data_IF_452305160821
#
_entry.id   IF_452305160821
#
_cell.length_a   1.000
_cell.length_b   1.000
_cell.length_c   1.000
_cell.angle_alpha   90.00
_cell.angle_beta   90.00
_cell.angle_gamma   90.00
#
_symmetry.space_group_name_H-M   'P 1'
#
loop_
_entity.id
_entity.type
_entity.pdbx_description
1 polymer ?
#
# COMPACT_ATOMS: atom_id res chain seq x y z
N UNK A 1 -1.12 1.26 -11.50
CA UNK A 1 -0.28 -0.15 -11.01
C UNK A 1 -1.37 -1.13 -10.12
N UNK A 2 -2.01 -0.69 -9.30
CA UNK A 2 -2.75 -1.51 -8.51
C UNK A 2 -3.93 -2.54 -9.36
N UNK A 3 -4.43 -1.92 -10.45
CA UNK A 3 -5.49 -2.73 -11.18
C UNK A 3 -3.85 -3.70 -12.20
N UNK A 4 -3.03 -3.37 -12.22
CA UNK A 4 -2.17 -4.20 -12.94
C UNK A 4 -1.27 -5.34 -12.15
N UNK A 5 -1.44 -5.36 -10.85
CA UNK A 5 -0.93 -6.06 -10.07
C UNK A 5 -1.75 -6.82 -9.67
N UNK A 6 -3.25 -6.41 -9.64
CA UNK A 6 -4.72 -7.68 -9.56
C UNK A 6 -4.58 -8.51 -10.92
N UNK A 7 -4.59 -7.89 -12.18
CA UNK A 7 -3.88 -8.72 -13.16
C UNK A 7 -2.89 -9.68 -13.24
N UNK A 8 -1.75 -9.56 -12.62
CA UNK A 8 -1.24 -10.14 -12.58
C UNK A 8 -1.20 -11.76 -11.84
N UNK A 9 -1.60 -10.99 -10.62
CA UNK A 9 -1.89 -11.91 -9.14
C UNK A 9 -2.59 -13.10 -10.33
N UNK A 10 -4.14 -12.64 -10.92
CA UNK A 10 -4.95 -13.23 -11.43
C UNK A 10 -4.25 -14.44 -12.38
N UNK A 11 -2.96 -13.70 -13.49
CA UNK A 11 -2.34 -15.00 -14.27
C UNK A 11 -1.47 -15.57 -13.31
N UNK A 12 -0.78 -15.57 -12.21
CA UNK A 12 0.30 -16.34 -11.34
C UNK A 12 -0.15 -16.86 -10.26
N UNK A 13 -1.11 -16.20 -9.92
CA UNK A 13 -1.84 -17.09 -8.24
C UNK A 13 -1.05 -16.22 -6.93
N UNK A 14 0.27 -15.47 -7.40
CA UNK A 14 1.06 -14.66 -6.81
C UNK A 14 1.38 -13.12 -6.83
N UNK A 15 2.19 -12.36 -6.19
CA UNK A 15 2.38 -11.69 -6.46
C UNK A 15 3.94 -11.20 -7.33
N UNK A 16 4.49 -9.88 -7.95
CA UNK A 16 5.97 -10.25 -7.64
C UNK A 16 6.98 -10.36 -7.07
N UNK A 17 7.88 -10.90 -7.18
CA UNK A 17 8.66 -11.45 -5.82
C UNK A 17 9.55 -10.02 -5.70
N UNK A 18 9.94 -9.94 -4.70
CA UNK A 18 10.98 -8.31 -4.47
C UNK A 18 12.04 -9.10 -4.60
N UNK A 19 12.73 -9.99 -4.84
CA UNK A 19 14.27 -10.49 -5.19
C UNK A 19 14.94 -10.74 -3.83
N UNK A 20 14.64 -10.08 -2.74
CA UNK A 20 15.29 -10.00 -1.15
C UNK A 20 14.81 -11.40 -0.44
N UNK A 21 15.99 -12.24 0.16
CA UNK A 21 15.58 -13.15 0.63
C UNK A 21 16.86 -12.82 2.28
N UNK A 22 15.88 -13.32 3.16
CA UNK A 22 16.35 -13.04 4.63
C UNK A 22 17.46 -13.87 4.87
N UNK A 23 18.44 -14.09 5.87
CA UNK A 23 19.67 -14.20 6.29
C UNK A 23 19.33 -15.93 6.86
N UNK A 24 19.93 -16.48 6.22
CA UNK A 24 20.15 -18.13 6.86
C UNK A 24 21.38 -18.84 6.74
N UNK A 25 21.62 -19.91 7.55
CA UNK A 25 22.73 -20.70 7.87
C UNK A 25 23.06 -21.78 6.37
N UNK A 26 23.84 -21.56 5.84
CA UNK A 26 23.81 -22.15 4.46
C UNK A 26 25.57 -21.95 4.35
N UNK A 27 26.10 -22.39 3.11
CA UNK A 27 27.33 -23.04 2.48
C UNK A 27 26.95 -20.87 1.52
N UNK A 28 28.42 -20.33 1.90
CA UNK A 28 28.06 -19.17 1.21
C UNK A 28 28.06 -19.46 -0.57
N UNK A 29 28.22 -20.21 -1.02
CA UNK A 29 27.98 -20.88 -2.29
C UNK A 29 26.02 -21.11 -2.79
N UNK A 30 26.10 -21.58 -1.77
CA UNK A 30 24.44 -21.90 -2.16
C UNK A 30 23.56 -21.03 -1.85
N UNK A 31 24.04 -19.98 -0.63
CA UNK A 31 23.38 -18.39 -0.29
C UNK A 31 23.21 -17.77 -1.78
N UNK A 32 24.95 -18.03 -2.33
CA UNK A 32 24.84 -17.10 -3.76
C UNK A 32 24.02 -17.37 -4.79
N UNK A 33 24.03 -18.37 -4.80
CA UNK A 33 23.53 -19.03 -5.93
C UNK A 33 21.58 -19.02 -5.84
N UNK A 34 21.00 -19.27 -4.38
CA UNK A 34 19.69 -19.23 -4.28
C UNK A 34 19.45 -17.59 -4.21
N UNK A 35 20.44 -16.64 -4.18
CA UNK A 35 20.00 -15.04 -4.30
C UNK A 35 19.93 -15.04 -5.23
N UNK A 36 20.74 -15.33 -6.57
CA UNK A 36 21.20 -15.14 -7.55
C UNK A 36 18.95 -15.29 -8.43
N UNK A 37 18.99 -16.94 -8.24
CA UNK A 37 17.40 -17.47 -8.28
C UNK A 37 16.15 -15.86 -8.37
N UNK A 38 16.59 -15.45 -6.96
CA UNK A 38 15.53 -14.85 -6.89
C UNK A 38 15.84 -13.12 -7.36
N UNK A 39 16.78 -12.97 -7.12
CA UNK A 39 16.94 -11.64 -8.63
C UNK A 39 16.14 -11.55 -9.57
N UNK A 40 16.95 -13.06 -10.44
CA UNK A 40 16.87 -12.84 -12.05
C UNK A 40 15.41 -13.03 -11.66
N UNK A 41 14.34 -14.05 -10.83
CA UNK A 41 12.83 -13.77 -10.83
C UNK A 41 12.03 -12.27 -10.69
N UNK A 42 12.54 -11.84 -10.20
CA UNK A 42 12.37 -10.62 -9.55
C UNK A 42 12.12 -9.57 -10.55
N UNK A 43 13.83 -9.61 -11.58
CA UNK A 43 13.40 -8.73 -12.78
C UNK A 43 12.28 -9.58 -14.03
N UNK A 44 12.66 -10.29 -13.98
CA UNK A 44 11.43 -10.88 -14.90
C UNK A 44 9.69 -10.52 -14.65
N UNK A 45 9.60 -10.57 -13.46
CA UNK A 45 8.35 -10.29 -12.69
C UNK A 45 8.06 -8.72 -13.28
N UNK A 46 9.03 -8.12 -12.84
CA UNK A 46 8.50 -6.73 -13.43
C UNK A 46 8.87 -6.28 -14.39
N UNK A 47 9.57 -7.20 -15.46
CA UNK A 47 9.72 -6.89 -16.55
C UNK A 47 7.94 -7.30 -17.64
N UNK A 48 7.42 -8.76 -17.20
CA UNK A 48 6.13 -9.14 -17.49
C UNK A 48 4.89 -7.78 -17.02
N UNK A 49 5.12 -7.14 -15.79
CA UNK A 49 4.18 -6.18 -15.04
C UNK A 49 4.80 -5.23 -15.52
N UNK A 50 5.47 -4.52 -16.27
CA UNK A 50 5.61 -3.22 -16.95
C UNK A 50 4.65 -3.48 -18.55
N UNK A 51 5.06 -4.62 -18.85
CA UNK A 51 4.05 -5.64 -19.96
C UNK A 51 2.76 -5.35 -19.92
N UNK A 52 1.93 -5.66 -18.82
CA UNK A 52 0.53 -6.08 -17.97
C UNK A 52 0.65 -4.34 -18.02
N UNK A 53 1.19 -2.91 -17.23
CA UNK A 53 1.01 -2.15 -17.04
C UNK A 53 0.71 -0.84 -18.36
N UNK A 54 1.31 -1.18 -19.28
CA UNK A 54 1.19 -0.87 -21.14
C UNK A 54 -0.23 -0.81 -21.31
N UNK A 55 -0.58 -2.51 -21.18
CA UNK A 55 -1.64 -2.51 -21.61
C UNK A 55 -3.17 -2.24 -21.07
N UNK A 56 -2.71 -1.59 -19.27
CA UNK A 56 -4.15 -1.10 -18.78
C UNK A 56 -3.55 0.23 -18.62
N UNK A 57 -2.41 1.13 -18.91
CA UNK A 57 -2.13 2.56 -19.44
C UNK A 57 -3.06 2.77 -21.00
N UNK A 58 -2.67 1.62 -21.65
CA UNK A 58 -3.55 1.88 -23.24
C UNK A 58 -4.95 2.07 -22.86
N UNK A 59 -5.59 1.21 -22.72
CA UNK A 59 -7.03 0.99 -21.74
C UNK A 59 -7.62 2.07 -21.41
N UNK A 60 -6.57 3.04 -20.57
CA UNK A 60 -7.05 4.36 -19.99
C UNK A 60 -7.17 5.27 -21.21
N UNK A 61 -6.65 5.46 -22.08
CA UNK A 61 -6.14 6.26 -23.30
C UNK A 61 -5.13 7.71 -23.25
N UNK A 62 -3.98 6.42 -22.70
CA UNK A 62 -2.96 7.37 -22.87
C UNK A 62 -2.68 6.98 -23.93
N UNK A 63 -1.45 8.22 -24.54
CA UNK A 63 -1.03 7.93 -26.48
C UNK A 63 0.47 7.33 -26.26
N UNK A 64 1.09 7.51 -25.23
CA UNK A 64 2.32 6.69 -25.43
C UNK A 64 2.78 5.77 -24.58
N UNK A 65 2.07 4.78 -24.26
CA UNK A 65 2.13 4.31 -22.83
C UNK A 65 3.97 3.63 -22.61
N UNK A 66 4.18 3.56 -23.65
CA UNK A 66 5.95 3.06 -23.64
C UNK A 66 7.00 4.06 -22.96
N UNK A 67 6.90 5.18 -23.69
CA UNK A 67 7.24 6.83 -22.86
C UNK A 67 6.98 6.37 -21.29
N UNK A 68 5.76 7.10 -21.09
CA UNK A 68 5.00 6.74 -19.51
C UNK A 68 5.60 5.76 -18.84
N UNK A 69 5.82 4.32 -18.89
CA UNK A 69 6.46 3.40 -18.36
C UNK A 69 7.97 3.96 -17.83
N UNK A 70 8.73 4.02 -19.39
CA UNK A 70 10.12 4.12 -18.90
C UNK A 70 10.31 5.61 -17.88
N UNK A 71 9.10 6.60 -18.26
CA UNK A 71 9.38 7.61 -17.19
C UNK A 71 9.03 7.01 -15.41
N UNK A 72 8.10 6.45 -15.61
CA UNK A 72 7.87 5.92 -14.04
C UNK A 72 8.53 4.53 -13.40
N UNK A 73 9.79 4.16 -14.14
CA UNK A 73 10.08 2.56 -14.37
C UNK A 73 10.68 3.01 -13.18
N UNK A 74 11.23 3.58 -12.18
CA UNK A 74 11.94 3.67 -10.61
C UNK A 74 10.88 3.44 -9.90
N UNK A 75 9.73 4.08 -10.06
CA UNK A 75 8.54 3.80 -9.11
C UNK A 75 7.98 2.23 -9.04
N UNK A 76 8.05 1.65 -10.75
CA UNK A 76 7.45 0.19 -11.16
C UNK A 76 8.80 -0.78 -10.15
N UNK A 77 9.90 -0.35 -10.11
CA UNK A 77 10.67 -1.46 -9.27
C UNK A 77 10.38 -1.28 -8.20
N UNK A 78 10.40 0.20 -7.12
CA UNK A 78 9.96 0.26 -5.59
C UNK A 78 8.13 -0.50 -5.63
N UNK A 79 7.45 -0.29 -6.52
CA UNK A 79 6.41 -0.85 -6.52
C UNK A 79 6.25 -2.52 -6.45
N UNK A 80 6.82 -2.57 -7.15
CA UNK A 80 6.86 -3.99 -7.32
C UNK A 80 8.24 -5.27 -6.02
N UNK A 81 8.90 -4.49 -6.02
CA UNK A 81 9.74 -4.67 -4.45
C UNK A 81 8.77 -4.48 -3.31
N UNK A 82 8.23 -3.89 -3.32
CA UNK A 82 6.87 -3.45 -1.83
C UNK A 82 5.69 -3.96 -1.99
N UNK A 83 5.01 -4.82 -3.07
CA UNK A 83 4.10 -5.58 -3.24
C UNK A 83 3.50 -5.85 -2.46
N UNK A 84 4.20 -7.32 -1.80
CA UNK A 84 3.82 -8.30 -1.19
C UNK A 84 3.58 -7.35 0.69
N UNK A 85 4.72 -6.94 0.92
CA UNK A 85 5.24 -6.76 2.42
C UNK A 85 4.26 -5.43 2.77
N UNK A 86 4.25 -4.23 1.90
CA UNK A 86 4.25 -3.12 2.09
C UNK A 86 2.85 -2.21 1.53
N UNK A 87 2.24 -2.61 1.05
CA UNK A 87 1.05 -2.17 0.55
C UNK A 87 0.10 -1.75 1.38
N UNK A 88 0.23 -0.53 1.92
CA UNK A 88 -1.13 -0.51 2.72
C UNK A 88 -2.13 1.05 1.98
N UNK A 89 -3.22 1.35 1.89
CA UNK A 89 -4.11 2.06 1.81
C UNK A 89 -5.27 2.83 2.73
N UNK A 90 -4.48 3.56 3.54
CA UNK A 90 -5.77 4.19 5.01
C UNK A 90 -6.46 5.56 4.05
N UNK A 91 -7.73 5.63 4.40
CA UNK A 91 -8.55 6.30 3.91
C UNK A 91 -8.68 7.17 5.48
N UNK A 92 -8.99 8.17 5.30
CA UNK A 92 -9.08 8.92 6.29
C UNK A 92 -10.32 9.83 6.02
N UNK A 93 -11.39 10.18 6.79
CA UNK A 93 -12.25 10.85 6.34
C UNK A 93 -12.24 12.48 6.34
N UNK A 94 -12.91 13.56 5.64
CA UNK A 94 -12.29 14.70 5.50
C UNK A 94 -13.05 15.43 7.10
N UNK A 95 -12.75 16.81 7.17
CA UNK A 95 -12.90 17.83 8.67
C UNK A 95 -14.40 17.94 8.18
N UNK A 96 -14.65 18.27 7.35
CA UNK A 96 -16.10 18.64 7.47
C UNK A 96 -17.23 17.22 7.31
N UNK A 97 -16.93 16.45 6.97
CA UNK A 97 -17.52 15.54 7.05
C UNK A 97 -17.47 14.98 9.09
N UNK A 98 -16.26 15.19 9.90
CA UNK A 98 -16.06 14.84 11.06
C UNK A 98 -17.09 15.79 11.93
N UNK A 99 -17.08 17.29 11.45
CA UNK A 99 -17.67 18.28 12.23
C UNK A 99 -19.73 18.13 11.91
N UNK A 100 -19.85 17.62 11.14
CA UNK A 100 -20.97 17.72 11.00
C UNK A 100 -21.92 16.28 11.25
N UNK A 101 -20.81 15.42 11.27
CA UNK A 101 -21.15 14.43 11.36
C UNK A 101 -21.17 13.47 12.57
N UNK A 102 -22.15 12.67 13.52
CA UNK A 102 -21.71 12.28 14.83
C UNK A 102 -20.68 10.79 14.41
N UNK A 103 -20.50 10.54 13.18
CA UNK A 103 -19.67 9.41 12.71
C UNK A 103 -18.35 8.73 13.45
N UNK A 104 -17.73 10.03 13.96
CA UNK A 104 -16.64 9.54 15.21
C UNK A 104 -17.06 9.21 16.41
N UNK A 105 -17.98 9.58 17.14
CA UNK A 105 -18.29 9.47 18.18
C UNK A 105 -19.09 8.08 18.34
N UNK A 106 -20.23 7.72 17.18
CA UNK A 106 -20.73 6.51 16.89
C UNK A 106 -19.55 5.17 16.74
N UNK A 107 -18.52 5.67 16.37
CA UNK A 107 -17.07 4.58 15.52
C UNK A 107 -17.15 4.02 16.72
N UNK A 108 -17.11 2.35 16.73
CA UNK A 108 -17.20 1.13 17.37
C UNK A 108 -15.64 1.12 18.11
N UNK A 109 -14.76 1.66 17.53
CA UNK A 109 -13.68 1.58 17.93
C UNK A 109 -13.53 2.83 19.27
N UNK A 110 -13.96 4.59 18.67
CA UNK A 110 -13.91 5.31 19.72
C UNK A 110 -14.65 4.76 20.62
N UNK A 111 -16.09 4.43 20.78
CA UNK A 111 -17.01 4.10 21.92
C UNK A 111 -15.95 3.15 22.99
N UNK A 112 -14.83 1.88 22.17
CA UNK A 112 -14.35 1.14 23.29
C UNK A 112 -13.37 2.17 23.47
N UNK A 113 -12.48 2.61 23.17
CA UNK A 113 -11.33 3.47 23.94
C UNK A 113 -11.94 4.76 24.78
N UNK A 114 -13.00 4.88 24.37
CA UNK A 114 -13.86 5.97 25.23
C UNK A 114 -14.31 5.23 26.98
N UNK A 115 -14.68 4.15 26.88
CA UNK A 115 -14.93 3.33 27.93
C UNK A 115 -13.87 2.41 28.74
N UNK A 116 -12.53 3.06 27.88
CA UNK A 116 -11.46 2.39 28.99
C UNK A 116 -10.92 3.29 29.61
N UNK A 117 -10.85 3.27 31.46
CA UNK A 117 -10.76 4.28 31.95
C UNK A 117 -9.22 4.78 32.04
N UNK A 118 -8.21 3.84 31.29
CA UNK A 118 -6.67 3.84 31.15
C UNK A 118 -6.52 5.10 29.50
N UNK A 119 -7.52 5.45 28.94
CA UNK A 119 -7.47 5.71 27.63
C UNK A 119 -8.02 7.33 28.14
N UNK A 120 -7.14 8.28 27.42
CA UNK A 120 -7.72 10.15 27.92
C UNK A 120 -7.49 10.55 26.40
N UNK A 121 -7.68 9.83 25.21
CA UNK A 121 -7.51 10.50 23.99
C UNK A 121 -9.27 10.78 23.42
N UNK A 122 -9.91 9.86 23.60
CA UNK A 122 -11.54 10.45 23.20
C UNK A 122 -11.89 10.93 24.00
N UNK A 123 -11.12 11.64 25.49
CA UNK A 123 -11.69 12.58 26.33
C UNK A 123 -11.40 13.85 26.04
N UNK A 124 -10.29 13.67 26.01
CA UNK A 124 -9.55 15.12 25.32
C UNK A 124 -10.41 15.81 24.15
N UNK A 125 -10.92 14.64 22.92
CA UNK A 125 -11.05 15.32 21.73
C UNK A 125 -12.78 15.33 22.30
N UNK A 126 -13.50 15.05 22.58
CA UNK A 126 -14.47 15.63 23.54
C UNK A 126 -14.34 16.98 24.17
N UNK A 127 -13.58 16.94 25.24
CA UNK A 127 -13.15 18.21 25.84
C UNK A 127 -13.32 19.17 25.11
N UNK A 128 -12.16 19.16 24.38
CA UNK A 128 -11.82 20.59 22.81
C UNK A 128 -13.35 20.12 22.25
N UNK A 129 -14.06 19.28 21.87
CA UNK A 129 -15.04 20.08 21.01
C UNK A 129 -16.01 21.00 21.70
N UNK A 130 -16.03 20.44 22.93
CA UNK A 130 -17.12 21.09 23.95
C UNK A 130 -16.95 22.53 24.37
N UNK A 131 -15.51 22.46 24.79
CA UNK A 131 -15.08 24.06 25.09
C UNK A 131 -15.15 24.99 23.73
N UNK A 132 -15.02 24.23 22.13
CA UNK A 132 -15.21 25.27 21.14
C UNK A 132 -16.75 25.73 20.64
N UNK A 133 -17.74 24.79 21.39
CA UNK A 133 -18.78 24.78 21.75
C UNK A 133 -19.35 26.17 22.23
N UNK A 134 -18.82 26.10 23.32
CA UNK A 134 -18.95 26.57 24.48
C UNK A 134 -18.35 28.32 23.70
N UNK A 135 -17.12 28.78 23.35
CA UNK A 135 -16.65 29.39 22.78
C UNK A 135 -17.71 30.49 21.44
N UNK A 136 -18.57 29.78 20.87
CA UNK A 136 -19.19 30.03 20.03
C UNK A 136 -20.69 30.73 20.42
#
# INVERSE_FOLDING_TARGET
>A
MSAALKLFFEKHGSLPVSGAIPDMVSATEFYLKLQHVYIDKAAKDVEEFKSILSGVVKKMGEADPEEFISKINDQILTFCKNAYENLEVTKMRSLEEELTSDAVVTDEMFQWDLNDPSSTGPMWFLATKAVEQFRQ
#
